data_IF_146115452709
#
_entry.id   IF_146115452709
#
_cell.length_a   1.000
_cell.length_b   1.000
_cell.length_c   1.000
_cell.angle_alpha   90.00
_cell.angle_beta   90.00
_cell.angle_gamma   90.00
#
_symmetry.space_group_name_H-M   'P 1'
#
loop_
_entity.id
_entity.type
_entity.pdbx_description
1 polymer ?
#
# COMPACT_ATOMS: atom_id res chain seq x y z
N UNK A 1 -19.86 -16.06 -0.66
CA UNK A 1 -19.41 -14.93 -1.99
C UNK A 1 -17.70 -15.66 -1.85
N UNK A 2 -17.20 -15.89 -2.96
CA UNK A 2 -15.86 -16.27 -3.73
C UNK A 2 -15.04 -15.52 -3.61
N UNK A 3 -13.93 -15.93 -3.26
CA UNK A 3 -12.86 -15.10 -3.26
C UNK A 3 -12.02 -14.76 -4.44
N UNK A 4 -11.78 -13.90 -4.88
CA UNK A 4 -11.22 -13.40 -6.01
C UNK A 4 -9.80 -12.84 -5.55
N UNK A 5 -9.02 -13.51 -5.96
CA UNK A 5 -7.07 -13.47 -5.51
C UNK A 5 -6.89 -12.10 -7.37
N UNK A 6 -6.23 -11.27 -6.41
CA UNK A 6 -6.05 -10.03 -7.42
C UNK A 6 -4.16 -10.27 -7.31
N UNK A 7 -4.10 -10.14 -9.12
CA UNK A 7 -2.39 -10.19 -9.00
C UNK A 7 -2.15 -9.30 -10.42
N UNK A 8 -1.58 -8.31 -9.86
CA UNK A 8 -0.95 -7.42 -11.52
C UNK A 8 0.77 -7.18 -10.89
N UNK A 9 1.25 -7.43 -11.91
CA UNK A 9 2.88 -7.32 -12.72
C UNK A 9 3.49 -5.40 -12.41
N UNK A 10 2.15 -4.97 -12.57
CA UNK A 10 2.98 -3.40 -12.04
C UNK A 10 2.74 -3.11 -10.74
N UNK A 11 3.12 -4.02 -9.62
CA UNK A 11 2.80 -3.83 -8.43
C UNK A 11 4.28 -5.30 -8.12
N UNK A 12 4.84 -5.13 -6.80
CA UNK A 12 5.64 -5.98 -6.56
C UNK A 12 4.86 -7.33 -6.64
N UNK A 13 5.44 -8.55 -6.71
CA UNK A 13 4.60 -9.36 -6.68
C UNK A 13 5.18 -10.18 -5.73
N UNK A 14 4.25 -10.96 -5.22
CA UNK A 14 4.01 -12.07 -3.51
C UNK A 14 5.42 -12.60 -3.93
N UNK A 15 6.11 -12.53 -2.83
CA UNK A 15 7.88 -13.16 -2.23
C UNK A 15 7.18 -14.14 -1.07
N UNK A 16 6.26 -15.04 -1.39
CA UNK A 16 5.64 -15.54 0.21
C UNK A 16 4.26 -16.44 -0.46
N UNK A 17 4.21 -16.84 1.00
CA UNK A 17 2.57 -17.24 1.37
C UNK A 17 1.40 -16.47 1.62
N UNK A 18 1.34 -15.29 0.27
CA UNK A 18 0.18 -14.68 0.42
C UNK A 18 -0.36 -14.22 -1.20
N UNK A 19 -1.16 -13.12 -0.98
CA UNK A 19 -1.42 -12.75 -2.23
C UNK A 19 -1.25 -10.95 -1.91
N UNK A 20 -1.31 -10.46 -3.31
CA UNK A 20 -1.39 -8.94 -3.10
C UNK A 20 -2.78 -8.38 -2.92
N UNK A 21 -3.75 -9.00 -3.16
CA UNK A 21 -4.90 -8.71 -2.73
C UNK A 21 -5.73 -9.99 -2.68
N UNK A 22 -6.96 -9.64 -2.13
CA UNK A 22 -8.18 -10.36 -2.14
C UNK A 22 -9.67 -9.66 -2.10
N UNK A 23 -10.43 -9.35 -3.02
CA UNK A 23 -11.60 -8.66 -3.39
C UNK A 23 -12.69 -9.98 -2.76
N UNK A 24 -13.69 -9.61 -2.26
CA UNK A 24 -14.96 -9.93 -1.60
C UNK A 24 -15.92 -8.96 -2.06
N UNK A 25 -16.92 -9.72 -2.81
CA UNK A 25 -17.91 -8.53 -3.22
C UNK A 25 -17.11 -7.37 -3.68
N UNK A 26 -17.52 -6.12 -3.02
CA UNK A 26 -16.83 -4.62 -2.96
C UNK A 26 -16.15 -4.84 -2.17
N UNK A 27 -15.47 -5.58 -1.37
CA UNK A 27 -14.66 -5.50 -0.71
C UNK A 27 -13.08 -5.59 -1.00
N UNK A 28 -11.61 -5.11 -0.90
CA UNK A 28 -10.57 -5.53 -1.31
C UNK A 28 -9.97 -5.38 -0.07
N UNK A 29 -9.08 -6.27 0.38
CA UNK A 29 -8.47 -6.22 1.33
C UNK A 29 -7.05 -6.68 0.27
N UNK A 30 -6.23 -5.43 0.58
CA UNK A 30 -5.10 -5.22 0.00
C UNK A 30 -3.68 -5.72 0.92
N UNK A 31 -2.89 -6.51 0.67
CA UNK A 31 -1.66 -6.89 1.37
C UNK A 31 -0.79 -5.66 1.36
N UNK A 32 0.01 -5.71 2.43
CA UNK A 32 0.97 -3.98 2.89
C UNK A 32 2.17 -4.33 1.51
N UNK A 33 2.48 -3.25 0.94
CA UNK A 33 3.52 -2.36 0.09
C UNK A 33 4.29 -2.12 0.78
N UNK A 34 5.79 -2.55 0.70
CA UNK A 34 7.07 -1.69 0.64
C UNK A 34 7.57 -1.57 -0.80
N UNK A 35 8.42 -0.22 -0.55
CA UNK A 35 8.79 0.40 -1.77
C UNK A 35 9.54 -0.11 -2.37
N UNK A 36 9.82 -1.60 -2.78
CA UNK A 36 9.68 -2.15 -3.72
C UNK A 36 9.53 -1.70 -5.52
N UNK A 37 10.59 -1.45 -6.32
CA UNK A 37 10.62 -1.37 -7.79
C UNK A 37 9.24 -2.89 -8.32
N UNK A 38 8.39 -2.65 -8.83
CA UNK A 38 7.91 -3.97 -9.21
C UNK A 38 9.04 -4.25 -10.46
N UNK A 39 9.94 -3.64 -11.03
CA UNK A 39 10.07 -3.94 -11.95
C UNK A 39 11.77 -4.64 -12.19
N UNK A 40 12.30 -4.70 -10.76
CA UNK A 40 13.55 -5.24 -10.55
C UNK A 40 13.37 -5.92 -8.87
N UNK A 41 12.76 -5.48 -8.32
CA UNK A 41 12.15 -6.11 -7.12
C UNK A 41 13.54 -5.57 -5.95
N UNK A 42 13.72 -4.41 -6.29
CA UNK A 42 14.76 -3.69 -5.90
C UNK A 42 14.01 -2.54 -5.00
N UNK A 43 14.60 -2.52 -3.42
CA UNK A 43 14.33 -1.38 -2.64
C UNK A 43 14.84 -0.03 -3.34
N UNK A 44 13.67 0.91 -3.55
CA UNK A 44 14.22 2.12 -3.80
C UNK A 44 14.80 2.94 -2.53
N UNK A 45 15.71 3.88 -2.77
CA UNK A 45 16.63 4.55 -1.42
C UNK A 45 16.06 5.71 -1.16
N UNK A 46 16.06 5.70 0.24
CA UNK A 46 15.39 7.12 1.22
C UNK A 46 13.74 6.72 1.13
N UNK A 47 13.28 7.48 3.20
CA UNK A 47 12.41 7.15 2.72
C UNK A 47 11.28 7.62 2.21
N UNK A 48 11.56 8.84 2.03
CA UNK A 48 10.31 9.89 0.85
C UNK A 48 10.02 9.20 -0.33
N UNK A 49 11.60 8.50 -1.47
CA UNK A 49 11.24 7.66 -2.06
C UNK A 49 10.34 6.44 -2.25
N UNK A 50 10.78 6.02 -0.92
CA UNK A 50 9.86 4.84 -0.47
C UNK A 50 8.54 4.82 -0.47
N UNK A 51 8.22 6.01 0.21
CA UNK A 51 6.51 6.15 0.71
C UNK A 51 5.90 6.32 -0.94
N UNK A 52 6.49 7.14 -1.55
CA UNK A 52 5.81 7.24 -3.34
C UNK A 52 5.67 5.75 -4.06
N UNK A 53 6.41 5.19 -3.90
CA UNK A 53 6.93 4.05 -4.12
C UNK A 53 5.99 2.68 -4.00
N UNK A 54 5.49 3.11 -2.76
CA UNK A 54 4.11 2.21 -2.00
C UNK A 54 3.12 3.02 -2.71
N UNK A 55 3.16 3.93 -2.54
CA UNK A 55 1.26 4.46 -2.98
C UNK A 55 1.11 4.03 -4.09
N UNK A 56 2.58 3.76 -5.35
CA UNK A 56 2.46 3.87 -6.35
C UNK A 56 1.75 2.19 -6.91
N UNK A 57 2.62 1.32 -5.86
CA UNK A 57 2.10 -0.10 -5.72
C UNK A 57 0.60 -0.38 -5.32
N UNK A 58 0.44 0.53 -4.31
CA UNK A 58 -1.15 0.37 -3.99
C UNK A 58 -2.08 0.62 -5.20
N UNK A 59 -1.64 2.04 -5.89
CA UNK A 59 -2.68 1.90 -7.05
C UNK A 59 -2.62 1.42 -7.83
N UNK A 60 -1.75 0.42 -8.28
CA UNK A 60 -1.25 -0.46 -9.14
C UNK A 60 -2.47 -1.65 -8.60
N UNK A 61 -2.37 -1.89 -7.38
CA UNK A 61 -3.00 -3.11 -7.07
C UNK A 61 -4.27 -3.06 -7.07
N UNK A 62 -4.97 -1.74 -6.37
CA UNK A 62 -6.08 -0.88 -6.53
C UNK A 62 -6.58 -0.99 -7.84
N UNK A 63 -6.06 -0.91 -8.97
CA UNK A 63 -6.91 -1.28 -10.26
C UNK A 63 -7.31 -2.51 -11.03
N UNK A 64 -5.71 -3.20 -10.88
CA UNK A 64 -5.81 -4.58 -10.90
C UNK A 64 -7.44 -5.11 -10.20
N UNK A 65 -7.55 -4.97 -9.29
CA UNK A 65 -8.70 -5.02 -8.52
C UNK A 65 -9.90 -4.62 -8.52
N UNK A 66 -10.42 -3.48 -9.97
CA UNK A 66 -11.23 -2.73 -10.75
C UNK A 66 -11.46 -1.78 -9.98
N UNK A 67 -10.97 -1.01 -8.91
CA UNK A 67 -10.72 0.16 -8.78
C UNK A 67 -9.99 0.95 -8.66
N UNK A 68 -9.59 2.21 -7.84
CA UNK A 68 -8.54 3.41 -7.62
C UNK A 68 -8.31 3.19 -5.78
N UNK A 69 -6.99 4.14 -5.68
CA UNK A 69 -6.79 4.27 -4.70
C UNK A 69 -7.79 5.11 -4.02
N UNK A 70 -8.10 5.86 -4.61
CA UNK A 70 -9.62 7.12 -3.88
C UNK A 70 -10.69 5.97 -3.55
N UNK A 71 -10.88 4.55 -3.81
CA UNK A 71 -11.72 3.70 -2.89
C UNK A 71 -11.29 3.08 -1.61
N UNK A 72 -9.90 3.87 -1.22
CA UNK A 72 -9.42 3.34 0.21
C UNK A 72 -10.68 3.84 1.02
N UNK A 73 -10.72 2.86 2.22
CA UNK A 73 -11.51 3.69 3.14
C UNK A 73 -10.81 2.83 4.83
N UNK A 74 -10.10 2.88 4.18
CA UNK A 74 -8.90 2.14 5.63
C UNK A 74 -7.45 1.94 5.43
N UNK A 75 -6.67 3.16 5.95
CA UNK A 75 -5.26 2.55 5.55
C UNK A 75 -3.99 2.70 6.88
N UNK A 76 -3.53 1.35 6.99
CA UNK A 76 -2.66 1.55 8.10
C UNK A 76 -1.02 1.33 8.03
N UNK A 77 -0.49 2.59 8.59
CA UNK A 77 0.92 3.12 7.92
C UNK A 77 1.58 2.64 8.93
N UNK A 78 3.08 1.68 8.83
CA UNK A 78 3.87 1.78 9.75
C UNK A 78 5.22 2.17 9.23
N UNK A 79 6.08 2.69 10.16
CA UNK A 79 7.44 3.41 10.24
C UNK A 79 8.03 2.86 11.09
N UNK A 80 9.51 2.96 10.68
CA UNK A 80 10.68 2.51 11.22
C UNK A 80 11.06 3.51 12.44
N UNK A 81 10.61 4.88 11.85
CA UNK A 81 10.17 6.22 12.86
C UNK A 81 9.31 6.85 12.47
N UNK A 82 8.45 6.81 13.27
CA UNK A 82 7.51 7.85 13.79
C UNK A 82 7.85 9.10 13.13
N UNK A 83 9.20 9.62 13.33
CA UNK A 83 9.18 11.21 13.26
C UNK A 83 9.17 11.63 11.64
N UNK A 84 8.99 10.07 10.62
CA UNK A 84 8.95 10.41 9.57
C UNK A 84 7.39 10.48 8.61
N UNK A 85 6.30 10.58 9.96
CA UNK A 85 5.21 11.13 9.92
C UNK A 85 4.59 11.89 8.92
N UNK A 86 5.06 13.28 9.17
CA UNK A 86 4.75 14.33 8.55
C UNK A 86 4.68 13.85 7.16
N UNK A 87 6.04 13.70 6.91
CA UNK A 87 6.11 13.18 5.56
C UNK A 87 5.31 12.28 4.40
N UNK A 88 4.64 11.30 5.07
CA UNK A 88 3.51 10.55 4.80
C UNK A 88 2.39 11.08 4.63
N UNK A 89 2.22 12.25 5.54
CA UNK A 89 1.00 13.11 5.17
C UNK A 89 1.27 14.08 3.91
N UNK A 90 2.20 14.34 4.21
CA UNK A 90 2.52 15.56 2.65
C UNK A 90 2.25 14.83 1.39
N UNK A 91 3.09 13.36 1.22
CA UNK A 91 2.93 12.69 -0.02
C UNK A 91 1.73 11.89 -0.37
N UNK A 92 0.98 11.69 0.82
CA UNK A 92 -0.10 11.23 0.80
C UNK A 92 -1.14 11.72 0.20
N UNK A 93 -0.96 13.58 0.66
CA UNK A 93 -2.13 14.61 -0.30
C UNK A 93 -1.90 14.42 -1.40
N UNK A 94 -0.61 14.05 -2.20
CA UNK A 94 -0.81 13.94 -3.58
C UNK A 94 -1.69 13.16 -4.10
N UNK A 95 -1.73 12.14 -3.60
CA UNK A 95 -2.89 10.83 -3.53
C UNK A 95 -3.92 10.87 -3.20
N UNK A 96 -4.18 11.51 -2.42
CA UNK A 96 -6.12 11.63 -1.87
C UNK A 96 -6.47 12.59 -1.77
N UNK A 97 -7.35 12.86 -1.97
CA UNK A 97 -8.19 14.41 -1.88
C UNK A 97 -9.50 14.17 -0.64
N UNK A 98 -10.26 15.21 0.05
CA UNK A 98 -11.04 14.92 0.95
C UNK A 98 -12.52 14.43 0.24
N UNK A 99 -12.84 13.52 1.00
CA UNK A 99 -12.90 13.00 2.42
C UNK A 99 -11.74 12.03 2.36
N UNK A 100 -10.39 11.88 3.41
CA UNK A 100 -9.84 10.99 3.68
C UNK A 100 -10.07 9.43 4.28
N UNK A 101 -9.61 8.10 3.74
CA UNK A 101 -9.36 7.33 4.20
C UNK A 101 -9.41 7.11 6.00
N UNK A 102 -9.80 6.37 6.67
CA UNK A 102 -9.41 6.44 7.94
C UNK A 102 -7.99 5.76 7.89
N UNK A 103 -7.31 5.80 9.27
CA UNK A 103 -5.72 5.90 9.25
C UNK A 103 -5.55 5.76 10.17
N UNK A 104 -4.52 4.18 10.24
CA UNK A 104 -3.54 4.42 12.14
C UNK A 104 -2.08 4.52 11.19
N UNK A 105 -0.99 5.09 12.65
CA UNK A 105 0.21 5.38 11.93
C UNK A 105 0.92 4.73 13.46
N UNK A 106 1.84 3.68 12.85
CA UNK A 106 2.39 2.78 13.85
C UNK A 106 3.78 2.68 13.54
N UNK A 107 4.26 3.02 15.03
CA UNK A 107 6.09 2.41 15.06
C UNK A 107 6.67 1.05 15.21
N UNK A 108 7.23 0.50 14.21
CA UNK A 108 7.50 -0.83 14.68
C UNK A 108 9.11 -0.94 14.76
N UNK A 109 9.40 -1.82 15.07
CA UNK A 109 11.06 -2.34 15.26
C UNK A 109 11.51 -2.52 13.93
N UNK A 110 10.95 -3.05 13.25
CA UNK A 110 11.81 -3.36 11.76
C UNK A 110 10.32 -3.98 10.61
N UNK A 111 11.21 -3.76 9.32
CA UNK A 111 10.08 -3.90 8.29
C UNK A 111 10.58 -5.19 7.24
N UNK A 112 10.14 -5.92 6.69
CA UNK A 112 10.38 -6.90 5.64
C UNK A 112 11.83 -6.23 4.83
N UNK A 113 12.82 -6.42 4.47
CA UNK A 113 13.70 -6.13 3.23
C UNK A 113 14.54 -5.19 4.00
N UNK A 114 14.61 -4.42 4.87
CA UNK A 114 15.25 -2.83 5.22
C UNK A 114 14.09 -1.81 4.76
N UNK A 115 12.84 -2.35 4.48
CA UNK A 115 12.24 -0.84 4.79
C UNK A 115 11.97 -0.15 5.49
N UNK A 116 11.94 1.03 4.94
CA UNK A 116 10.98 2.34 6.40
C UNK A 116 10.11 2.28 6.44
N UNK A 117 9.27 1.99 5.30
CA UNK A 117 7.68 2.13 5.53
C UNK A 117 7.02 1.35 4.60
N UNK A 118 5.81 0.63 5.48
CA UNK A 118 4.78 -0.24 4.82
C UNK A 118 3.62 -0.01 4.91
N UNK A 119 2.73 0.23 4.03
CA UNK A 119 1.08 0.60 4.11
C UNK A 119 0.21 -0.45 3.28
N UNK A 120 -0.74 -0.74 4.45
CA UNK A 120 -1.91 -1.48 3.86
C UNK A 120 -2.86 -1.29 3.89
N UNK A 121 -3.84 -1.30 2.87
CA UNK A 121 -5.17 -0.87 2.75
C UNK A 121 -6.62 -1.48 2.61
N UNK A 122 -7.37 -1.04 3.08
CA UNK A 122 -9.03 -1.77 2.62
C UNK A 122 -9.87 -0.79 1.36
N UNK A 123 -10.01 -1.41 0.49
CA UNK A 123 -11.12 -0.88 -0.83
C UNK A 123 -12.53 -0.97 -0.53
N UNK A 124 -13.41 -0.21 -0.52
CA UNK A 124 -14.71 -0.22 -1.23
C UNK A 124 -15.04 -0.11 -2.11
N UNK A 125 -15.60 -0.63 -3.06
CA UNK A 125 -15.83 -0.74 -4.29
C UNK A 125 -17.39 -0.57 -4.39
N UNK A 126 -18.12 0.73 -5.06
CA UNK A 126 -19.37 0.47 -5.29
C UNK A 126 -19.91 -0.20 -6.96
#
# INVERSE_FOLDING_TARGET
MARQIIHTDGAPQAIGTYSQAVRCGVTVYMAGQIGLDPATMEMVAGVGPQIHRVFQNLQAVARAAGGELKDAVKLTVYLTDLGNFALVNETMAGYFKPPYPARAAVGVASLPRGALVEIDAILHLD
#
